data_IF_030756065738
#
_entry.id   IF_030756065738
#
_cell.length_a   1.000
_cell.length_b   1.000
_cell.length_c   1.000
_cell.angle_alpha   90.00
_cell.angle_beta   90.00
_cell.angle_gamma   90.00
#
_symmetry.space_group_name_H-M   'P 1'
#
loop_
_entity.id
_entity.type
_entity.pdbx_description
1 polymer ?
#
# COMPACT_ATOMS: atom_id res chain seq x y z
N UNK A 1 17.01 -19.31 -2.21
CA UNK A 1 16.43 -18.33 -2.66
C UNK A 1 14.61 -19.30 -2.57
N UNK A 2 14.35 -18.64 -2.15
CA UNK A 2 12.34 -18.84 -1.03
C UNK A 2 11.33 -17.85 -1.72
N UNK A 3 10.91 -18.33 -2.71
CA UNK A 3 9.69 -17.30 -3.04
C UNK A 3 8.69 -17.48 -2.04
N UNK A 4 8.73 -16.48 -1.67
CA UNK A 4 7.86 -15.67 -0.31
C UNK A 4 6.76 -15.97 -0.55
N UNK A 5 5.53 -16.49 -1.21
CA UNK A 5 4.11 -16.75 -1.83
C UNK A 5 3.49 -16.55 -0.52
N UNK A 6 3.10 -14.99 -0.49
CA UNK A 6 1.65 -14.58 -0.24
C UNK A 6 1.07 -14.99 -0.49
N UNK A 7 0.06 -15.58 0.56
CA UNK A 7 -1.42 -15.69 1.10
C UNK A 7 -2.20 -14.80 1.70
N UNK A 8 -3.19 -14.40 0.70
CA UNK A 8 -4.11 -13.55 0.68
C UNK A 8 -5.18 -14.14 1.63
N UNK A 9 -5.01 -13.38 2.91
CA UNK A 9 -6.05 -13.78 3.82
C UNK A 9 -7.78 -13.03 3.27
N UNK A 10 -8.78 -13.79 2.42
CA UNK A 10 -9.56 -13.16 2.15
C UNK A 10 -10.72 -12.49 3.15
N UNK A 11 -10.55 -11.36 3.65
CA UNK A 11 -11.74 -10.42 4.14
C UNK A 11 -13.08 -11.12 3.76
N UNK A 12 -13.82 -11.66 4.46
CA UNK A 12 -15.13 -11.96 4.13
C UNK A 12 -15.98 -10.41 4.32
N UNK A 13 -16.96 -10.35 2.42
CA UNK A 13 -17.57 -8.67 3.14
C UNK A 13 -18.68 -9.50 3.32
N UNK A 14 -19.55 -8.92 4.27
CA UNK A 14 -21.06 -9.31 4.54
C UNK A 14 -21.93 -8.21 3.48
N UNK A 15 -22.19 -9.74 2.63
CA UNK A 15 -23.74 -9.25 1.45
C UNK A 15 -24.59 -8.58 1.94
N UNK A 16 -24.27 -7.71 1.65
CA UNK A 16 -25.65 -6.25 1.53
C UNK A 16 -26.75 -6.58 1.25
N UNK A 17 -27.89 -6.63 1.33
CA UNK A 17 -29.00 -6.93 -0.14
C UNK A 17 -28.89 -5.41 -0.97
N UNK A 18 -28.52 -5.97 -2.11
CA UNK A 18 -28.41 -4.81 -3.12
C UNK A 18 -29.91 -4.85 -3.76
N UNK A 19 -30.75 -3.66 -2.95
CA UNK A 19 -31.84 -3.15 -3.20
C UNK A 19 -32.11 -2.80 -4.85
N UNK A 20 -32.74 -2.71 -5.49
CA UNK A 20 -32.97 -2.67 -7.10
C UNK A 20 -32.55 -0.92 -7.76
N UNK A 21 -31.48 -0.33 -6.22
CA UNK A 21 -31.60 1.18 -6.91
C UNK A 21 -30.12 1.37 -7.62
N UNK A 22 -29.82 2.30 -8.16
CA UNK A 22 -28.84 2.02 -8.81
C UNK A 22 -27.86 3.00 -8.30
N UNK A 23 -26.43 2.33 -7.90
CA UNK A 23 -25.61 3.16 -7.19
C UNK A 23 -24.89 4.10 -7.85
N UNK A 24 -24.55 5.30 -7.67
CA UNK A 24 -23.99 6.28 -7.96
C UNK A 24 -22.71 7.06 -7.21
N UNK A 25 -21.40 6.63 -8.23
CA UNK A 25 -19.87 6.60 -7.39
C UNK A 25 -19.65 8.09 -8.22
N UNK A 26 -19.31 9.11 -7.81
CA UNK A 26 -18.55 10.34 -8.63
C UNK A 26 -16.68 10.37 -8.07
N UNK A 27 -16.11 10.15 -9.12
CA UNK A 27 -14.53 10.25 -8.68
C UNK A 27 -14.12 12.00 -8.66
N UNK A 28 -13.20 12.16 -7.82
CA UNK A 28 -12.84 13.34 -7.58
C UNK A 28 -11.76 13.57 -7.45
N UNK A 29 -11.14 14.73 -7.73
CA UNK A 29 -9.43 15.62 -7.32
C UNK A 29 -9.45 15.99 -6.01
N UNK A 30 -10.59 16.87 -5.41
CA UNK A 30 -11.15 16.84 -3.82
C UNK A 30 -11.27 16.39 -3.25
N UNK A 31 -11.97 15.29 -3.29
CA UNK A 31 -12.43 14.09 -2.49
C UNK A 31 -12.65 12.92 -3.67
N UNK A 32 -12.22 11.68 -3.05
CA UNK A 32 -11.69 10.60 -3.99
C UNK A 32 -12.85 10.21 -4.67
N UNK A 33 -13.90 9.55 -3.73
CA UNK A 33 -15.20 9.29 -4.23
C UNK A 33 -16.47 9.40 -3.78
N UNK A 34 -17.31 10.36 -3.86
CA UNK A 34 -18.26 10.74 -3.32
C UNK A 34 -19.88 9.85 -3.99
N UNK A 35 -20.75 9.38 -2.77
CA UNK A 35 -21.62 8.10 -3.33
C UNK A 35 -22.96 9.01 -3.04
N UNK A 36 -23.78 8.49 -4.00
CA UNK A 36 -25.40 8.39 -3.73
C UNK A 36 -25.58 8.76 -2.02
N UNK A 37 -25.36 7.92 -1.21
CA UNK A 37 -25.73 7.89 0.09
C UNK A 37 -24.85 8.99 0.75
N UNK A 38 -24.39 10.14 0.16
CA UNK A 38 -23.69 11.13 0.81
C UNK A 38 -22.40 10.78 2.05
N UNK A 39 -21.80 9.73 1.52
CA UNK A 39 -20.50 9.34 1.83
C UNK A 39 -19.74 9.97 1.38
N UNK A 40 -18.21 10.13 2.06
CA UNK A 40 -17.10 10.78 1.05
C UNK A 40 -16.18 10.09 1.59
N UNK A 41 -15.57 9.12 0.15
CA UNK A 41 -14.39 8.68 0.13
C UNK A 41 -12.83 9.68 -0.09
N UNK A 42 -11.73 9.70 1.07
CA UNK A 42 -10.41 10.27 1.15
C UNK A 42 -10.30 9.34 0.20
N UNK A 43 -8.60 9.45 -0.43
CA UNK A 43 -7.61 8.77 -1.17
C UNK A 43 -7.05 8.30 0.22
N UNK A 44 -7.03 6.43 0.28
CA UNK A 44 -5.65 6.08 1.44
C UNK A 44 -4.44 6.42 1.30
N UNK A 45 -4.17 6.63 0.14
CA UNK A 45 -2.29 6.38 0.02
C UNK A 45 -1.98 8.31 0.33
N UNK A 46 -2.44 8.83 0.35
CA UNK A 46 -2.80 10.16 1.09
C UNK A 46 -2.48 10.58 3.01
N UNK A 47 -3.20 9.27 3.24
CA UNK A 47 -3.36 8.86 5.06
C UNK A 47 -1.83 9.32 5.40
N UNK A 48 -1.67 9.62 6.94
CA UNK A 48 -0.40 9.66 7.59
C UNK A 48 -0.01 8.24 7.98
N UNK A 49 -0.70 7.44 8.19
CA UNK A 49 -0.51 5.94 8.10
C UNK A 49 0.44 5.88 6.88
N UNK A 50 -0.06 5.27 5.82
CA UNK A 50 0.41 5.02 4.73
C UNK A 50 1.49 5.86 4.61
N UNK A 51 1.66 6.55 4.23
CA UNK A 51 2.62 7.86 4.54
C UNK A 51 4.15 7.25 5.22
N UNK A 52 3.77 6.87 6.15
CA UNK A 52 4.85 6.38 7.24
C UNK A 52 5.15 5.35 7.08
N UNK A 53 4.85 4.22 6.93
CA UNK A 53 5.08 2.93 6.23
C UNK A 53 5.88 3.12 5.18
N UNK A 54 5.34 4.19 3.97
CA UNK A 54 6.16 3.95 2.59
C UNK A 54 7.53 4.63 3.17
N UNK A 55 7.72 5.87 4.16
CA UNK A 55 9.00 6.47 4.04
C UNK A 55 9.63 5.16 4.95
N UNK A 56 9.42 4.46 5.92
CA UNK A 56 9.91 3.46 6.67
C UNK A 56 10.74 2.47 5.95
N UNK A 57 9.41 2.09 5.08
CA UNK A 57 10.07 0.94 4.08
C UNK A 57 10.87 1.39 3.15
N UNK A 58 10.85 2.05 2.68
CA UNK A 58 12.26 2.82 1.79
C UNK A 58 13.54 3.66 3.10
N UNK A 59 13.44 3.76 3.96
CA UNK A 59 15.03 4.11 4.83
C UNK A 59 15.36 2.43 5.14
N UNK A 60 15.09 1.47 5.34
CA UNK A 60 14.87 0.07 5.57
C UNK A 60 15.83 -0.58 5.13
N UNK A 61 15.11 -0.34 2.98
CA UNK A 61 15.87 -0.47 1.99
C UNK A 61 16.40 0.00 1.88
N UNK A 62 17.18 1.37 1.88
CA UNK A 62 18.48 2.31 1.77
C UNK A 62 19.50 1.43 2.84
N UNK A 63 18.92 1.27 4.05
CA UNK A 63 20.00 0.98 4.95
C UNK A 63 20.81 -0.78 4.76
N UNK A 64 19.92 -1.69 4.01
CA UNK A 64 20.10 -3.06 3.45
C UNK A 64 20.99 -3.03 2.35
N UNK A 65 20.53 -1.87 1.91
CA UNK A 65 21.49 -1.63 0.27
C UNK A 65 22.95 -1.43 0.40
N UNK A 66 23.16 -0.26 1.89
CA UNK A 66 24.35 0.62 2.10
C UNK A 66 24.98 -0.70 2.82
N UNK A 67 24.39 -1.45 3.60
CA UNK A 67 25.08 -2.80 4.15
C UNK A 67 25.91 -3.29 3.22
N UNK A 68 25.11 -4.07 2.34
CA UNK A 68 25.40 -4.67 0.84
C UNK A 68 26.59 -4.57 0.10
N UNK A 69 26.71 -3.28 0.05
CA UNK A 69 27.33 -2.50 -1.29
C UNK A 69 28.77 -2.65 0.06
N UNK A 70 28.75 -1.86 1.38
CA UNK A 70 30.33 -1.95 1.48
C UNK A 70 30.45 -3.31 1.55
N UNK A 71 29.85 -4.07 2.24
CA UNK A 71 30.25 -5.91 2.19
C UNK A 71 31.12 -6.20 0.95
N UNK A 72 30.16 -5.60 0.02
CA UNK A 72 30.47 -6.19 -1.60
C UNK A 72 31.93 -5.96 -1.95
N UNK A 73 31.97 -4.20 -1.50
CA UNK A 73 33.39 -3.29 -1.98
C UNK A 73 34.42 -4.40 -0.93
N UNK A 74 34.48 -4.72 0.41
CA UNK A 74 35.15 -5.15 1.32
C UNK A 74 35.77 -6.73 0.46
N UNK A 75 35.20 -7.40 -0.16
CA UNK A 75 35.07 -8.44 -0.48
C UNK A 75 36.55 -8.25 -1.99
N UNK A 76 35.67 -7.41 -2.69
CA UNK A 76 36.48 -7.10 -3.64
C UNK A 76 37.99 -6.79 -3.65
N UNK A 77 37.94 -5.57 -2.42
CA UNK A 77 39.21 -5.43 -2.21
C UNK A 77 40.27 -6.09 -1.62
N UNK A 78 39.33 -7.49 -1.11
CA UNK A 78 40.43 -8.69 -0.59
C UNK A 78 41.08 -9.76 -1.25
N UNK A 79 41.17 -9.05 -2.40
CA UNK A 79 41.55 -10.13 -3.49
C UNK A 79 42.53 -9.54 -4.55
#
# INVERSE_FOLDING_TARGET
MFPFCVKWKNKQTRKSDLSNQGIGIDLGIKTFAFTSDHEEFKNINKTKHVRSIEKRLKREQRSLSRKYETIKKLKNERW
#
